data_IF_708602380296
#
_entry.id   IF_708602380296
#
_cell.length_a   1.000
_cell.length_b   1.000
_cell.length_c   1.000
_cell.angle_alpha   90.00
_cell.angle_beta   90.00
_cell.angle_gamma   90.00
#
_symmetry.space_group_name_H-M   'P 1'
#
loop_
_entity.id
_entity.type
_entity.pdbx_description
1 polymer ?
#
# COMPACT_ATOMS: atom_id res chain seq x y z
N UNK A 1 12.68 20.61 -6.57
CA UNK A 1 14.24 20.64 -6.03
C UNK A 1 14.73 22.02 -6.28
N UNK A 2 14.75 22.64 -5.24
CA UNK A 2 16.45 23.84 -5.25
C UNK A 2 17.40 23.09 -4.96
N UNK A 3 18.00 23.47 -6.24
CA UNK A 3 19.70 23.09 -5.42
C UNK A 3 19.82 23.90 -4.63
N UNK A 4 21.03 22.69 -3.48
CA UNK A 4 21.33 23.94 -2.81
C UNK A 4 22.42 24.77 -3.54
N UNK A 5 22.61 26.16 -3.44
CA UNK A 5 23.22 27.20 -3.75
C UNK A 5 22.45 27.73 -4.82
N UNK A 6 21.36 27.61 -5.33
CA UNK A 6 20.63 28.59 -6.14
C UNK A 6 20.77 28.38 -7.34
N UNK A 7 21.43 27.66 -8.00
CA UNK A 7 21.43 27.34 -9.31
C UNK A 7 20.32 26.56 -10.16
N UNK A 8 19.83 26.70 -11.27
CA UNK A 8 18.46 26.05 -11.67
C UNK A 8 19.54 24.71 -12.50
N UNK A 9 19.21 23.70 -12.13
CA UNK A 9 19.27 22.72 -12.45
C UNK A 9 19.28 22.53 -14.11
N UNK A 10 20.00 22.07 -14.55
CA UNK A 10 20.03 21.93 -16.23
C UNK A 10 20.21 20.58 -16.15
N UNK A 11 19.21 20.35 -16.69
CA UNK A 11 18.71 18.89 -17.01
C UNK A 11 19.82 18.24 -18.30
N UNK A 12 19.95 19.09 -19.43
CA UNK A 12 20.66 18.71 -20.56
C UNK A 12 20.45 19.93 -21.45
N UNK A 13 20.94 20.19 -22.75
CA UNK A 13 21.06 20.64 -24.24
C UNK A 13 21.05 20.05 -25.15
N UNK A 14 19.83 20.15 -26.11
CA UNK A 14 19.52 19.53 -27.03
C UNK A 14 19.64 20.32 -28.91
N UNK A 15 19.87 20.05 -29.57
CA UNK A 15 19.15 20.61 -30.88
C UNK A 15 18.04 20.57 -31.25
N UNK A 16 17.18 21.57 -31.53
CA UNK A 16 16.15 21.24 -32.43
C UNK A 16 16.03 20.70 -33.62
N UNK A 17 15.45 19.77 -34.18
CA UNK A 17 15.28 19.44 -35.62
C UNK A 17 13.95 19.50 -35.74
N UNK A 18 13.92 21.00 -37.05
CA UNK A 18 12.91 21.31 -37.30
C UNK A 18 11.37 21.71 -36.00
N UNK A 19 12.34 22.64 -34.92
CA UNK A 19 11.64 22.92 -34.15
C UNK A 19 11.26 21.71 -32.90
N UNK A 20 11.14 20.53 -32.94
CA UNK A 20 11.27 19.41 -31.73
C UNK A 20 12.46 18.89 -31.54
N UNK A 21 11.95 18.33 -30.60
CA UNK A 21 13.10 17.63 -29.89
C UNK A 21 12.45 16.40 -28.77
N UNK A 22 12.62 15.21 -28.89
CA UNK A 22 12.52 14.17 -27.40
C UNK A 22 13.93 13.88 -26.66
N UNK A 23 13.31 14.52 -25.56
CA UNK A 23 14.21 14.18 -24.39
C UNK A 23 13.59 12.90 -23.97
N UNK A 24 15.05 11.73 -23.71
CA UNK A 24 14.40 10.30 -23.30
C UNK A 24 15.59 10.50 -21.97
N UNK A 25 14.36 9.76 -21.29
CA UNK A 25 14.83 9.45 -19.43
C UNK A 25 15.10 10.55 -18.79
N UNK A 26 14.54 11.72 -18.36
CA UNK A 26 14.72 12.48 -17.12
C UNK A 26 14.87 11.44 -15.50
N UNK A 27 15.46 11.93 -15.25
CA UNK A 27 15.65 11.32 -13.46
C UNK A 27 15.54 12.22 -12.36
N UNK A 28 14.81 11.84 -11.48
CA UNK A 28 14.70 12.33 -10.16
C UNK A 28 15.75 11.95 -9.40
N UNK A 29 17.12 12.54 -8.80
CA UNK A 29 17.93 11.89 -8.05
C UNK A 29 17.38 12.26 -6.41
N UNK A 30 16.09 13.17 -6.04
CA UNK A 30 15.34 13.42 -4.69
C UNK A 30 14.21 12.78 -4.65
N UNK A 31 14.31 12.15 -4.45
CA UNK A 31 12.45 11.10 -3.80
C UNK A 31 11.46 12.42 -3.62
N UNK A 32 10.75 12.41 -4.27
CA UNK A 32 10.24 13.96 -4.27
C UNK A 32 8.88 13.86 -3.66
N UNK A 33 8.37 13.02 -2.50
CA UNK A 33 7.18 12.81 -2.08
C UNK A 33 5.75 13.99 -1.82
N UNK A 34 5.14 14.22 -2.82
CA UNK A 34 4.33 15.20 -2.83
C UNK A 34 4.78 16.56 -3.39
N UNK A 35 5.96 16.73 -3.96
CA UNK A 35 6.61 17.50 -4.64
C UNK A 35 5.88 17.93 -5.98
N UNK A 36 5.57 18.67 -6.07
CA UNK A 36 5.14 19.34 -7.63
C UNK A 36 6.46 20.04 -8.59
N UNK A 37 6.94 19.19 -9.55
CA UNK A 37 8.04 19.60 -10.42
C UNK A 37 7.44 20.26 -11.66
N UNK A 38 7.89 21.47 -11.90
CA UNK A 38 8.01 21.89 -13.14
C UNK A 38 9.31 21.56 -14.16
N UNK A 39 9.26 21.36 -15.34
CA UNK A 39 10.18 21.33 -16.10
C UNK A 39 9.81 22.54 -17.38
N UNK A 40 10.81 23.50 -17.12
CA UNK A 40 11.48 24.82 -17.76
C UNK A 40 12.11 24.23 -19.07
N UNK A 41 12.24 25.11 -20.67
CA UNK A 41 13.14 24.93 -21.32
C UNK A 41 13.67 26.36 -21.89
N UNK A 42 14.62 27.08 -22.14
CA UNK A 42 14.97 27.95 -22.33
C UNK A 42 16.04 27.75 -23.62
N UNK A 43 16.28 28.60 -24.54
CA UNK A 43 17.28 29.21 -25.99
C UNK A 43 18.38 29.16 -25.46
N UNK A 44 19.73 28.54 -25.18
CA UNK A 44 20.84 29.32 -25.56
C UNK A 44 21.02 30.44 -26.29
N UNK A 45 21.42 31.65 -25.82
CA UNK A 45 21.51 32.55 -27.13
C UNK A 45 22.66 32.22 -27.96
N UNK A 46 22.36 32.43 -29.04
CA UNK A 46 23.66 32.45 -30.10
C UNK A 46 23.32 33.28 -31.13
N UNK A 47 24.59 33.91 -31.51
CA UNK A 47 24.90 34.90 -32.73
C UNK A 47 23.89 34.71 -33.76
N UNK A 48 23.34 33.72 -33.84
CA UNK A 48 22.37 33.12 -35.06
C UNK A 48 20.96 33.67 -34.60
N UNK A 49 20.78 33.74 -33.37
CA UNK A 49 19.36 33.71 -33.07
C UNK A 49 18.59 34.90 -33.10
N UNK A 50 18.15 34.89 -34.70
CA UNK A 50 17.24 36.41 -35.22
C UNK A 50 15.87 36.89 -34.25
N UNK A 51 15.65 36.41 -33.50
CA UNK A 51 14.18 36.67 -32.87
C UNK A 51 14.38 36.16 -31.05
N UNK A 52 13.36 36.67 -30.49
CA UNK A 52 13.10 36.47 -29.10
C UNK A 52 12.35 35.15 -28.67
N UNK A 53 12.82 34.67 -28.76
CA UNK A 53 12.33 33.43 -28.03
C UNK A 53 11.46 32.71 -26.70
N UNK A 54 10.57 32.52 -26.65
CA UNK A 54 9.78 32.68 -25.14
C UNK A 54 10.40 31.69 -24.41
N UNK A 55 10.84 31.17 -23.10
CA UNK A 55 10.80 30.27 -22.19
C UNK A 55 9.33 29.30 -22.13
N UNK A 56 9.85 28.03 -22.51
CA UNK A 56 8.71 27.20 -22.38
C UNK A 56 8.59 26.32 -20.61
N UNK A 57 7.32 26.54 -20.55
CA UNK A 57 7.12 25.87 -19.26
C UNK A 57 5.48 24.38 -19.01
N UNK A 58 6.21 23.70 -18.66
CA UNK A 58 5.29 22.52 -18.17
C UNK A 58 4.23 23.08 -17.58
N UNK A 59 2.87 22.45 -17.20
CA UNK A 59 1.95 22.59 -16.19
C UNK A 59 2.87 21.90 -14.79
N UNK A 60 2.63 22.34 -13.73
CA UNK A 60 3.32 21.75 -12.17
C UNK A 60 2.96 19.95 -12.38
N UNK A 61 3.67 19.22 -12.80
CA UNK A 61 3.28 17.62 -11.79
C UNK A 61 3.90 17.19 -11.20
N UNK A 62 2.93 16.62 -10.20
CA UNK A 62 3.09 15.80 -9.20
C UNK A 62 4.20 14.45 -9.19
N UNK A 63 5.23 14.58 -9.22
CA UNK A 63 5.98 13.29 -8.93
C UNK A 63 6.05 12.34 -7.70
N UNK A 64 5.27 11.17 -8.11
CA UNK A 64 5.23 10.14 -7.10
C UNK A 64 6.23 9.16 -6.72
N UNK A 65 6.54 9.33 -5.63
CA UNK A 65 7.98 8.42 -4.66
C UNK A 65 6.69 6.71 -5.28
N UNK A 66 7.23 6.30 -5.99
CA UNK A 66 6.81 4.58 -5.91
C UNK A 66 7.78 3.68 -4.70
N UNK A 67 8.40 4.53 -4.11
CA UNK A 67 9.39 3.42 -3.01
C UNK A 67 8.87 2.56 -2.13
N UNK A 68 7.46 3.29 -1.65
CA UNK A 68 6.65 2.60 -0.84
C UNK A 68 5.17 1.81 -1.74
N UNK A 69 5.28 1.68 -3.09
CA UNK A 69 4.44 0.85 -4.19
C UNK A 69 4.72 -0.50 -3.85
N UNK A 70 5.61 -1.02 -2.95
CA UNK A 70 5.95 -2.53 -2.79
C UNK A 70 4.80 -3.23 -1.51
N UNK A 71 4.47 -1.76 -0.50
CA UNK A 71 3.94 -2.00 0.57
C UNK A 71 2.51 -1.06 0.85
N UNK A 72 2.06 -0.65 -0.31
CA UNK A 72 0.74 -0.41 -1.09
C UNK A 72 -0.42 -0.89 -0.12
N UNK A 73 -0.60 -0.49 0.70
CA UNK A 73 -2.40 -0.96 1.56
C UNK A 73 -3.56 -1.30 0.80
N UNK A 74 -4.56 -2.16 0.79
CA UNK A 74 -5.57 -2.48 0.06
C UNK A 74 -6.80 -1.81 1.23
N UNK A 75 -7.53 -1.03 0.23
CA UNK A 75 -9.01 -1.09 0.98
C UNK A 75 -10.31 -0.95 0.36
N UNK A 76 -11.31 -2.45 0.36
CA UNK A 76 -10.99 -3.11 1.35
C UNK A 76 -9.68 -4.16 1.02
N UNK A 77 -9.09 -4.56 2.27
CA UNK A 77 -8.16 -6.01 1.83
C UNK A 77 -9.26 -7.19 1.68
N UNK A 78 -8.70 -7.89 0.93
CA UNK A 78 -9.47 -9.16 0.07
C UNK A 78 -8.66 -10.68 0.89
N UNK A 79 -9.35 -11.48 0.99
CA UNK A 79 -8.88 -13.14 1.73
C UNK A 79 -7.66 -13.05 0.96
N UNK A 80 -7.27 -13.43 -0.40
CA UNK A 80 -6.29 -13.76 -1.03
C UNK A 80 -5.13 -12.72 -1.25
N UNK A 81 -5.52 -12.08 -0.35
CA UNK A 81 -3.92 -10.46 -0.55
C UNK A 81 -2.62 -11.44 0.56
N UNK A 82 -1.74 -10.86 0.77
CA UNK A 82 -0.91 -10.98 1.14
C UNK A 82 -0.95 -10.21 2.23
N UNK A 83 -0.51 -10.39 3.43
CA UNK A 83 -0.52 -9.68 4.55
C UNK A 83 -0.04 -7.84 5.04
N UNK A 84 1.59 -7.92 3.75
CA UNK A 84 1.94 -6.53 4.04
C UNK A 84 0.32 -5.98 3.50
N UNK A 85 -0.67 -5.97 2.45
CA UNK A 85 -1.81 -5.33 2.51
C UNK A 85 -2.32 -4.75 3.59
N UNK A 86 -2.50 -5.13 4.94
CA UNK A 86 -3.19 -4.83 6.06
C UNK A 86 -2.04 -3.32 6.61
N UNK A 87 -2.60 -2.58 7.39
CA UNK A 87 -2.31 -1.64 7.61
C UNK A 87 -1.29 -2.34 9.02
N UNK A 88 -0.18 -1.24 8.97
CA UNK A 88 0.57 -1.64 10.19
C UNK A 88 1.82 -2.96 9.40
N UNK A 89 1.23 -3.92 8.85
CA UNK A 89 2.48 -4.71 8.60
C UNK A 89 3.09 -4.24 6.91
N UNK A 90 4.27 -4.18 6.98
CA UNK A 90 5.75 -3.97 6.40
C UNK A 90 5.66 -5.35 5.65
N UNK A 91 6.09 -5.08 4.11
CA UNK A 91 6.56 -6.09 3.47
C UNK A 91 8.01 -6.62 3.86
N UNK A 92 8.07 -7.85 3.88
CA UNK A 92 9.75 -8.29 4.87
C UNK A 92 10.15 -7.81 6.27
N UNK A 93 8.82 -6.76 6.60
CA UNK A 93 9.06 -6.29 7.85
C UNK A 93 8.98 -6.93 9.56
N UNK A 94 9.20 -6.88 10.68
CA UNK A 94 9.22 -7.61 11.78
C UNK A 94 7.96 -8.28 11.57
N UNK A 95 6.54 -7.93 11.58
CA UNK A 95 5.15 -8.54 12.06
C UNK A 95 5.19 -8.98 11.10
N UNK A 96 5.41 -9.19 9.87
CA UNK A 96 5.38 -10.25 8.45
C UNK A 96 6.06 -11.21 8.39
N UNK A 97 7.25 -11.14 9.27
CA UNK A 97 8.30 -12.28 9.07
C UNK A 97 7.68 -13.26 10.59
N UNK A 98 6.91 -12.48 11.54
CA UNK A 98 6.50 -12.98 12.87
C UNK A 98 5.23 -14.02 12.38
N UNK A 99 4.55 -13.32 11.71
CA UNK A 99 3.18 -14.16 11.29
C UNK A 99 3.41 -15.46 10.34
N UNK A 100 4.61 -15.55 9.13
CA UNK A 100 4.96 -15.85 8.49
C UNK A 100 5.69 -17.54 9.33
N UNK A 101 6.65 -16.89 10.79
CA UNK A 101 7.07 -18.09 11.46
C UNK A 101 5.80 -18.76 11.63
N UNK A 102 4.97 -18.20 12.39
CA UNK A 102 3.86 -18.39 12.62
C UNK A 102 2.53 -19.16 11.65
N UNK A 103 3.27 -19.62 10.16
CA UNK A 103 2.46 -20.23 9.18
C UNK A 103 0.97 -19.48 8.91
N UNK A 104 1.09 -18.34 9.02
CA UNK A 104 0.28 -17.33 8.82
C UNK A 104 0.98 -16.45 7.69
N UNK A 105 0.10 -16.60 6.31
CA UNK A 105 0.56 -15.84 5.37
C UNK A 105 -0.13 -15.16 4.32
N UNK A 106 -1.52 -15.36 4.71
CA UNK A 106 -2.51 -14.50 4.32
C UNK A 106 -3.67 -13.38 5.12
N UNK A 107 -4.14 -13.13 4.69
CA UNK A 107 -5.07 -12.03 5.30
C UNK A 107 -6.38 -12.86 6.24
N UNK A 108 -6.76 -13.89 5.37
CA UNK A 108 -7.81 -14.83 5.57
C UNK A 108 -7.12 -15.86 6.37
N UNK A 109 -5.77 -16.41 6.89
CA UNK A 109 -5.24 -17.15 7.83
C UNK A 109 -4.96 -16.18 9.15
N UNK A 110 -4.85 -14.79 8.63
CA UNK A 110 -4.91 -13.88 9.47
C UNK A 110 -6.36 -13.74 10.93
N UNK A 111 -7.04 -13.75 10.03
CA UNK A 111 -8.60 -13.66 10.22
C UNK A 111 -8.77 -14.69 11.18
N UNK A 112 -8.86 -15.89 10.82
CA UNK A 112 -9.03 -17.28 11.34
C UNK A 112 -7.76 -17.15 12.40
N UNK A 113 -6.48 -16.64 12.66
CA UNK A 113 -6.19 -16.46 14.10
C UNK A 113 -6.82 -15.41 14.76
N UNK A 114 -6.95 -14.26 14.39
CA UNK A 114 -7.91 -13.21 14.89
C UNK A 114 -8.76 -13.77 15.85
N UNK A 115 -9.76 -14.48 15.19
CA UNK A 115 -11.47 -14.90 15.80
C UNK A 115 -10.96 -16.31 16.40
N UNK A 116 -9.61 -17.18 16.56
CA UNK A 116 -9.71 -17.71 17.42
C UNK A 116 -8.78 -17.74 18.94
N UNK A 117 -8.09 -16.72 18.83
CA UNK A 117 -7.10 -16.47 19.98
C UNK A 117 -6.88 -14.76 19.78
N UNK A 118 -7.40 -13.90 19.53
CA UNK A 118 -6.63 -12.77 19.65
C UNK A 118 -5.94 -12.65 20.41
N UNK A 119 -5.74 -12.93 21.31
CA UNK A 119 -4.57 -12.81 22.63
C UNK A 119 -3.35 -13.60 22.31
N UNK A 120 -3.13 -14.38 21.51
CA UNK A 120 -2.59 -15.42 21.05
C UNK A 120 -1.57 -14.76 20.04
N UNK A 121 -2.83 -14.50 18.89
CA UNK A 121 -2.32 -13.55 17.64
C UNK A 121 -1.51 -12.06 18.29
N UNK A 122 -1.95 -11.25 19.43
CA UNK A 122 -1.63 -10.10 19.76
C UNK A 122 0.18 -10.82 20.46
N UNK A 123 0.22 -12.13 20.97
CA UNK A 123 1.37 -12.06 21.52
C UNK A 123 2.41 -12.92 20.64
N UNK A 124 2.07 -13.24 19.40
CA UNK A 124 3.04 -13.52 18.30
C UNK A 124 3.59 -12.36 17.66
N UNK A 125 2.49 -11.13 17.57
CA UNK A 125 3.24 -9.98 16.92
C UNK A 125 4.11 -9.04 17.98
N UNK A 126 4.09 -9.70 19.35
CA UNK A 126 4.48 -8.29 20.27
C UNK A 126 3.83 -7.45 20.62
N UNK A 127 2.37 -7.21 20.03
CA UNK A 127 1.77 -5.74 20.48
C UNK A 127 0.55 -5.99 21.68
N UNK A 128 1.39 -6.13 22.81
CA UNK A 128 0.67 -5.93 23.90
C UNK A 128 0.48 -4.44 24.58
N UNK A 129 1.19 -3.98 24.08
CA UNK A 129 1.71 -2.64 24.96
C UNK A 129 1.59 -1.50 23.79
N UNK A 130 1.40 -2.05 22.57
CA UNK A 130 0.43 -0.96 21.37
C UNK A 130 -0.45 -1.33 20.88
N UNK A 131 -1.25 -1.03 21.94
CA UNK A 131 -3.54 -0.59 21.74
C UNK A 131 -3.41 -0.16 20.34
N UNK A 132 -3.13 1.24 20.34
CA UNK A 132 -3.36 1.53 18.79
C UNK A 132 -3.27 1.37 17.55
N UNK A 133 -1.79 0.70 17.17
CA UNK A 133 -1.36 -0.03 16.02
C UNK A 133 -2.18 -1.77 16.47
N UNK A 134 -2.36 -1.55 17.39
CA UNK A 134 -3.25 -3.47 17.30
C UNK A 134 -4.76 -2.96 17.15
N UNK A 135 -5.53 -2.26 17.18
CA UNK A 135 -6.55 -1.58 16.68
C UNK A 135 -6.48 -1.59 15.41
N UNK A 136 -5.53 -1.10 14.64
CA UNK A 136 -5.72 -0.23 13.49
C UNK A 136 -5.35 -1.57 12.86
N UNK A 137 -4.61 -1.96 12.67
CA UNK A 137 -4.31 -3.57 11.99
C UNK A 137 -5.78 -4.73 12.11
N UNK A 138 -6.32 -4.49 13.33
CA UNK A 138 -7.51 -5.45 13.38
C UNK A 138 -8.51 -5.04 12.90
N UNK A 139 -8.78 -3.60 12.97
CA UNK A 139 -9.91 -2.82 12.34
C UNK A 139 -9.69 -3.06 10.66
N UNK A 140 -8.56 -2.68 9.96
CA UNK A 140 -9.04 -2.81 8.91
C UNK A 140 -8.49 -4.06 8.46
N UNK A 141 -8.45 -5.40 8.84
CA UNK A 141 -8.57 -6.68 8.51
C UNK A 141 -9.80 -6.85 8.45
N UNK A 142 -10.68 -6.35 9.32
CA UNK A 142 -12.10 -6.54 9.79
C UNK A 142 -12.99 -6.02 8.57
N UNK A 143 -12.71 -5.24 8.01
CA UNK A 143 -12.92 -4.40 6.88
C UNK A 143 -12.97 -5.02 5.49
N UNK A 144 -12.50 -6.63 5.79
CA UNK A 144 -12.04 -7.40 4.65
C UNK A 144 -13.71 -7.80 4.60
N UNK A 145 -14.19 -7.72 2.72
CA UNK A 145 -15.56 -8.15 1.80
C UNK A 145 -15.44 -10.02 2.14
N UNK A 146 -16.15 -10.51 2.57
CA UNK A 146 -16.62 -12.04 2.89
C UNK A 146 -17.44 -12.67 1.28
N UNK A 147 -18.15 -11.84 1.19
CA UNK A 147 -19.27 -11.53 -0.45
C UNK A 147 -18.38 -13.08 -1.14
N UNK A 148 -17.44 -13.13 -1.05
CA UNK A 148 -16.81 -14.05 -2.76
C UNK A 148 -16.89 -15.66 -2.08
N UNK A 149 -16.85 -15.74 -0.85
CA UNK A 149 -17.16 -16.95 -0.05
C UNK A 149 -17.89 -17.10 0.75
N UNK A 150 -19.09 -17.55 0.73
CA UNK A 150 -20.13 -18.02 1.61
C UNK A 150 -20.32 -19.20 2.10
N UNK A 151 -18.73 -19.97 2.40
CA UNK A 151 -19.05 -21.34 3.15
C UNK A 151 -19.12 -21.13 4.54
N UNK A 152 -20.31 -21.64 5.06
CA UNK A 152 -21.18 -22.01 6.06
C UNK A 152 -20.44 -23.06 6.90
N UNK A 153 -19.70 -23.01 7.78
CA UNK A 153 -19.23 -24.36 8.59
C UNK A 153 -20.50 -24.56 9.40
N UNK A 154 -20.61 -25.64 9.53
CA UNK A 154 -21.42 -26.26 10.91
C UNK A 154 -20.73 -26.73 12.03
N UNK A 155 -21.19 -26.53 12.84
CA UNK A 155 -20.27 -27.83 14.23
C UNK A 155 -21.61 -28.06 15.50
N UNK A 156 -21.53 -29.41 15.47
CA UNK A 156 -22.35 -29.25 16.27
C UNK A 156 -22.31 -30.19 17.49
N UNK A 157 -23.12 -29.71 18.53
CA UNK A 157 -22.10 -30.18 20.12
C UNK A 157 -22.22 -31.65 20.37
N UNK A 158 -21.76 -31.87 21.40
CA UNK A 158 -21.74 -33.39 21.31
C UNK A 158 -22.68 -34.31 21.93
N UNK A 159 -23.67 -33.05 22.80
CA UNK A 159 -24.82 -33.62 23.45
C UNK A 159 -26.01 -33.53 22.39
N UNK A 160 -25.72 -32.90 20.94
CA UNK A 160 -26.52 -32.69 19.97
C UNK A 160 -27.74 -31.58 20.38
N UNK A 161 -27.82 -30.78 21.29
CA UNK A 161 -28.51 -29.75 21.54
C UNK A 161 -28.26 -28.25 20.98
N UNK A 162 -27.02 -28.16 20.44
CA UNK A 162 -26.74 -26.83 19.54
C UNK A 162 -26.03 -27.12 18.84
N UNK A 163 -26.57 -26.42 17.15
CA UNK A 163 -25.25 -26.13 16.26
C UNK A 163 -24.87 -24.73 15.86
N UNK A 164 -23.71 -24.79 15.88
CA UNK A 164 -23.32 -23.19 15.73
C UNK A 164 -22.88 -23.17 14.24
N UNK A 165 -22.78 -21.87 13.57
CA UNK A 165 -22.52 -21.71 12.11
C UNK A 165 -21.34 -20.53 12.61
N UNK A 166 -20.28 -20.81 11.66
CA UNK A 166 -19.15 -19.99 11.30
C UNK A 166 -18.52 -19.24 9.81
N UNK A 167 -18.35 -18.54 9.54
CA UNK A 167 -17.98 -18.02 8.44
C UNK A 167 -16.56 -18.80 7.83
N UNK A 168 -16.58 -18.24 6.65
CA UNK A 168 -15.17 -18.43 6.34
C UNK A 168 -13.37 -18.55 6.89
N UNK A 169 -13.93 -17.46 7.77
CA UNK A 169 -12.83 -17.00 8.81
C UNK A 169 -13.05 -17.43 10.32
N UNK A 170 -14.03 -18.18 10.37
CA UNK A 170 -14.04 -18.71 11.74
C UNK A 170 -14.80 -17.48 12.65
N UNK A 171 -15.51 -16.86 12.01
CA UNK A 171 -16.13 -15.69 12.67
C UNK A 171 -18.06 -16.53 13.37
N UNK A 172 -18.54 -16.90 14.72
CA UNK A 172 -19.62 -17.44 15.13
C UNK A 172 -20.85 -16.65 14.52
N UNK A 173 -21.40 -16.92 13.60
CA UNK A 173 -22.17 -16.12 12.67
C UNK A 173 -23.73 -16.31 13.32
N UNK A 174 -24.02 -17.52 13.96
CA UNK A 174 -25.25 -18.31 14.82
C UNK A 174 -25.25 -19.30 15.12
N UNK A 175 -26.26 -19.80 15.54
CA UNK A 175 -26.47 -20.85 16.60
C UNK A 175 -28.38 -21.29 16.36
N UNK A 176 -28.18 -22.56 16.23
CA UNK A 176 -29.69 -23.46 16.02
C UNK A 176 -29.59 -24.38 17.25
N UNK A 177 -30.72 -24.55 17.87
CA UNK A 177 -31.52 -25.10 18.71
C UNK A 177 -32.33 -26.45 18.40
N UNK A 178 -31.85 -27.72 18.14
CA UNK A 178 -33.09 -28.60 17.64
C UNK A 178 -34.04 -28.79 18.63
N UNK A 179 -35.26 -28.91 18.73
CA UNK A 179 -36.58 -28.89 19.01
C UNK A 179 -36.71 -30.36 19.64
#
# INVERSE_FOLDING_TARGET
>A
MQGRDGQDLVLGTEWLTNGEVELSKIRFKEGSCWKKVIIAARVCKSEKTSGRVQEAFMKPVLVLDCRNKPNEKRHPPGLDDELYRLEEISRDGVYHRRLQDAKIYKVEGFLKALNEDSNKLRRILKMEKQQNSWSRLTKHARECVLEDRQELKRYQSEEGNVVLFFDCVHNLIGAAFPA
#
